data_IF_083775450660
#
_entry.id   IF_083775450660
#
_cell.length_a   1.000
_cell.length_b   1.000
_cell.length_c   1.000
_cell.angle_alpha   90.00
_cell.angle_beta   90.00
_cell.angle_gamma   90.00
#
_symmetry.space_group_name_H-M   'P 1'
#
loop_
_entity.id
_entity.type
_entity.pdbx_description
1 polymer ?
#
# COMPACT_ATOMS: atom_id res chain seq x y z
N UNK A 1 -36.67 -18.05 -4.80
CA UNK A 1 -35.11 -18.08 -4.32
C UNK A 1 -34.51 -17.01 -5.00
N UNK A 2 -33.83 -16.08 -5.18
CA UNK A 2 -33.53 -14.99 -5.76
C UNK A 2 -31.81 -15.77 -6.25
N UNK A 3 -31.86 -15.21 -7.26
CA UNK A 3 -30.75 -15.85 -8.26
C UNK A 3 -29.34 -14.88 -7.92
N UNK A 4 -28.26 -14.98 -7.56
CA UNK A 4 -26.62 -14.62 -7.97
C UNK A 4 -25.81 -15.14 -8.74
N UNK A 5 -24.24 -14.74 -8.72
CA UNK A 5 -23.45 -15.07 -9.48
C UNK A 5 -22.83 -15.84 -9.14
N UNK A 6 -22.17 -15.31 -7.68
CA UNK A 6 -21.14 -16.20 -6.75
C UNK A 6 -22.22 -16.56 -5.12
N UNK A 7 -22.12 -17.41 -4.72
CA UNK A 7 -21.98 -17.61 -3.14
C UNK A 7 -20.52 -18.22 -2.78
N UNK A 8 -20.18 -17.78 -1.79
CA UNK A 8 -19.39 -18.31 -0.63
C UNK A 8 -19.86 -18.84 0.55
N UNK A 9 -20.13 -19.79 1.00
CA UNK A 9 -20.75 -20.69 2.28
C UNK A 9 -19.69 -21.38 2.88
N UNK A 10 -19.93 -21.07 4.24
CA UNK A 10 -19.81 -21.89 5.69
C UNK A 10 -18.51 -21.84 5.75
N UNK A 11 -18.01 -20.09 5.94
CA UNK A 11 -16.44 -19.61 5.97
C UNK A 11 -16.52 -19.92 7.51
N UNK A 12 -15.43 -20.78 8.12
CA UNK A 12 -15.11 -21.15 9.00
C UNK A 12 -15.28 -19.43 10.47
N UNK A 13 -14.65 -18.48 10.08
CA UNK A 13 -14.39 -17.00 9.72
C UNK A 13 -14.69 -16.39 8.58
N UNK A 14 -15.28 -15.75 8.60
CA UNK A 14 -15.41 -14.80 7.30
C UNK A 14 -15.73 -13.12 8.20
N UNK A 15 -14.96 -12.35 8.21
CA UNK A 15 -14.31 -10.87 8.49
C UNK A 15 -14.89 -10.06 7.43
N UNK A 16 -16.08 -9.29 8.05
CA UNK A 16 -16.78 -8.15 7.20
C UNK A 16 -15.83 -7.53 7.13
N UNK A 17 -15.50 -6.93 8.48
CA UNK A 17 -14.53 -5.31 8.29
C UNK A 17 -16.02 -4.49 8.39
N UNK A 18 -17.27 -5.20 8.82
CA UNK A 18 -18.25 -3.95 8.85
C UNK A 18 -17.81 -2.73 9.84
N UNK A 19 -17.97 -1.21 9.95
CA UNK A 19 -17.94 -0.88 11.09
C UNK A 19 -17.88 0.51 10.27
N UNK A 20 -17.62 1.97 11.26
CA UNK A 20 -17.68 2.88 10.54
C UNK A 20 -17.15 3.43 9.74
N UNK A 21 -17.50 4.10 8.35
CA UNK A 21 -16.61 5.00 7.07
C UNK A 21 -15.76 5.45 7.11
N UNK A 22 -14.53 5.57 8.23
CA UNK A 22 -13.84 6.37 8.56
C UNK A 22 -12.14 5.45 9.16
N UNK A 23 -11.31 6.03 8.97
CA UNK A 23 -10.14 5.17 9.48
C UNK A 23 -10.47 4.42 10.71
N UNK A 24 -9.64 3.33 11.20
CA UNK A 24 -10.11 2.79 12.11
C UNK A 24 -8.82 3.04 13.01
N UNK A 25 -9.25 3.08 14.37
CA UNK A 25 -7.65 3.24 15.82
C UNK A 25 -7.88 2.81 16.89
N UNK A 26 -7.23 2.32 17.68
CA UNK A 26 -6.62 1.95 18.68
C UNK A 26 -7.67 0.32 18.67
N UNK A 27 -8.61 0.53 19.68
CA UNK A 27 -9.86 -0.32 19.51
C UNK A 27 -10.48 -1.14 18.76
N UNK A 28 -10.55 -0.06 17.66
CA UNK A 28 -11.60 -0.16 16.80
C UNK A 28 -11.08 -0.90 15.86
N UNK A 29 -9.56 -0.92 15.57
CA UNK A 29 -8.63 -1.75 14.65
C UNK A 29 -8.56 -3.46 15.33
N UNK A 30 -8.63 -4.13 15.99
CA UNK A 30 -9.15 -5.36 16.64
C UNK A 30 -10.72 -5.58 16.24
N UNK A 31 -11.54 -4.96 15.79
CA UNK A 31 -12.97 -5.30 15.95
C UNK A 31 -13.64 -5.56 14.19
N UNK A 32 -13.18 -7.14 14.35
CA UNK A 32 -13.44 -7.53 12.54
C UNK A 32 -14.55 -7.97 12.06
N UNK A 33 -15.60 -7.50 13.08
CA UNK A 33 -16.72 -8.29 12.75
C UNK A 33 -16.72 -9.48 11.98
N UNK A 34 -16.56 -10.22 12.90
CA UNK A 34 -16.61 -11.52 12.62
C UNK A 34 -17.74 -12.56 12.75
N UNK A 35 -18.11 -13.26 11.67
CA UNK A 35 -19.34 -14.13 11.32
C UNK A 35 -18.47 -15.33 11.36
N UNK A 36 -18.79 -16.06 12.50
CA UNK A 36 -18.53 -18.10 12.08
C UNK A 36 -19.89 -18.50 11.17
N UNK A 37 -19.24 -19.66 10.73
CA UNK A 37 -19.92 -20.14 9.78
C UNK A 37 -20.92 -19.17 8.65
N UNK A 38 -19.62 -18.39 8.16
CA UNK A 38 -20.05 -17.13 7.27
C UNK A 38 -20.46 -17.37 5.93
N UNK A 39 -21.05 -16.41 4.92
CA UNK A 39 -21.80 -16.65 4.19
C UNK A 39 -21.82 -15.09 3.43
N UNK A 40 -20.95 -14.75 2.20
CA UNK A 40 -21.37 -14.34 1.09
C UNK A 40 -21.98 -14.10 -0.44
N UNK A 41 -22.85 -13.44 -0.68
CA UNK A 41 -23.97 -13.27 -1.87
C UNK A 41 -23.39 -12.41 -3.09
N UNK A 42 -23.15 -12.65 -3.92
CA UNK A 42 -22.68 -11.00 -5.03
C UNK A 42 -22.91 -11.74 -6.30
N UNK A 43 -23.52 -10.33 -7.07
CA UNK A 43 -24.40 -10.15 -8.37
C UNK A 43 -23.96 -8.62 -8.29
N UNK A 44 -23.64 -9.03 -9.80
CA UNK A 44 -22.89 -8.15 -11.06
C UNK A 44 -21.88 -7.30 -10.55
N UNK A 45 -20.82 -7.81 -10.21
CA UNK A 45 -19.87 -7.94 -9.04
C UNK A 45 -19.98 -6.80 -7.93
N UNK A 46 -21.00 -6.92 -7.47
CA UNK A 46 -21.46 -6.47 -5.86
C UNK A 46 -21.79 -7.36 -4.59
N UNK A 47 -21.30 -6.97 -3.68
CA UNK A 47 -21.89 -8.02 -2.66
C UNK A 47 -23.63 -7.63 -2.38
N UNK A 48 -24.24 -8.79 -2.32
CA UNK A 48 -25.47 -8.12 -2.50
C UNK A 48 -26.30 -8.80 -0.85
N UNK A 49 -25.38 -9.59 -0.31
CA UNK A 49 -25.93 -10.16 1.36
C UNK A 49 -24.36 -10.70 1.85
N UNK A 50 -24.52 -10.97 3.29
CA UNK A 50 -23.38 -10.99 3.82
C UNK A 50 -24.41 -11.39 5.08
N UNK A 51 -24.10 -12.92 5.92
CA UNK A 51 -24.72 -13.72 6.85
C UNK A 51 -24.49 -14.82 7.05
N UNK A 52 -25.24 -15.66 8.05
CA UNK A 52 -25.24 -17.03 7.94
C UNK A 52 -26.36 -17.54 7.11
N UNK A 53 -25.71 -18.75 6.79
CA UNK A 53 -26.75 -19.70 6.46
C UNK A 53 -27.64 -18.88 4.90
N UNK A 54 -27.14 -18.09 3.87
CA UNK A 54 -27.52 -17.52 2.76
C UNK A 54 -27.87 -18.60 1.71
N UNK A 55 -29.28 -18.35 1.21
CA UNK A 55 -29.87 -19.13 0.34
C UNK A 55 -30.46 -18.35 -0.84
N UNK A 56 -29.39 -18.72 -1.59
CA UNK A 56 -29.65 -18.10 -2.88
C UNK A 56 -29.25 -19.23 -4.52
N UNK A 57 -30.09 -19.28 -5.43
CA UNK A 57 -29.44 -20.03 -6.41
C UNK A 57 -28.56 -19.41 -7.15
N UNK A 58 -27.38 -19.71 -6.90
CA UNK A 58 -26.46 -19.27 -7.45
C UNK A 58 -25.22 -19.88 -8.33
N UNK A 59 -24.91 -19.39 -9.45
CA UNK A 59 -24.17 -19.65 -10.81
C UNK A 59 -22.82 -20.22 -10.33
N UNK A 60 -22.06 -19.67 -9.78
CA UNK A 60 -20.91 -20.84 -8.85
C UNK A 60 -21.24 -20.84 -7.47
N UNK A 61 -21.19 -21.51 -6.74
CA UNK A 61 -20.94 -22.22 -5.42
C UNK A 61 -19.79 -22.34 -4.60
N UNK A 62 -19.14 -21.82 -3.86
CA UNK A 62 -17.82 -22.09 -2.98
C UNK A 62 -17.91 -22.50 -1.84
N UNK A 63 -17.77 -24.16 -1.18
CA UNK A 63 -17.58 -24.03 -0.06
C UNK A 63 -16.15 -23.64 0.75
N UNK A 64 -16.61 -22.65 1.64
CA UNK A 64 -15.25 -22.40 2.59
C UNK A 64 -15.22 -23.46 3.52
N UNK A 65 -15.89 -24.42 3.94
CA UNK A 65 -15.48 -24.89 4.88
C UNK A 65 -14.19 -25.25 5.82
N UNK A 66 -14.34 -24.94 7.12
CA UNK A 66 -12.54 -24.86 7.37
C UNK A 66 -11.58 -23.53 6.74
N UNK A 67 -12.03 -22.55 6.27
CA UNK A 67 -11.36 -21.61 5.87
C UNK A 67 -11.50 -20.58 6.40
N UNK A 68 -11.17 -19.73 5.83
CA UNK A 68 -11.22 -18.01 6.04
C UNK A 68 -11.59 -17.38 5.02
N UNK A 69 -12.69 -16.78 5.06
CA UNK A 69 -12.79 -15.19 4.04
C UNK A 69 -12.75 -13.97 4.44
N UNK A 70 -12.35 -13.29 3.89
CA UNK A 70 -12.14 -11.60 4.35
C UNK A 70 -12.18 -10.68 2.83
N UNK A 71 -12.36 -9.58 2.83
CA UNK A 71 -11.71 -8.69 2.06
C UNK A 71 -10.33 -8.64 1.85
N UNK A 72 -10.20 -8.78 -0.09
CA UNK A 72 -8.37 -8.51 -0.28
C UNK A 72 -7.72 -8.02 0.18
N UNK A 73 -6.91 -7.74 0.01
CA UNK A 73 -5.68 -6.81 0.51
C UNK A 73 -5.72 -6.33 0.21
N UNK A 74 -5.79 -4.48 0.41
CA UNK A 74 -5.28 -3.38 -0.12
C UNK A 74 -3.69 -3.06 0.29
N UNK A 75 -3.47 -3.00 -0.78
CA UNK A 75 -1.91 -2.40 -0.49
C UNK A 75 -1.30 -1.35 -1.01
N UNK A 76 -1.17 -0.21 0.23
CA UNK A 76 -1.78 1.30 0.23
C UNK A 76 -0.20 1.96 -0.63
N UNK A 77 0.42 1.43 -0.43
CA UNK A 77 2.14 1.80 -0.88
C UNK A 77 3.02 1.11 -1.82
N UNK A 78 3.27 0.99 -2.54
CA UNK A 78 4.44 0.39 -3.63
C UNK A 78 5.26 1.43 -4.59
N UNK A 79 5.77 1.23 -5.41
CA UNK A 79 6.80 1.24 -6.55
C UNK A 79 7.13 0.46 -7.78
N UNK A 80 5.48 -0.08 -8.08
CA UNK A 80 5.44 -1.39 -8.68
C UNK A 80 6.18 -1.10 -10.07
N UNK A 81 5.84 0.09 -10.43
CA UNK A 81 6.18 0.21 -12.01
C UNK A 81 7.86 0.62 -11.96
N UNK A 82 8.57 -0.19 -12.27
CA UNK A 82 10.20 0.40 -12.82
C UNK A 82 10.58 -1.03 -13.29
N UNK A 83 11.75 -0.62 -13.70
CA UNK A 83 13.13 -1.33 -14.71
C UNK A 83 14.53 -1.89 -13.53
N UNK A 84 15.06 -3.04 -14.09
CA UNK A 84 15.86 -3.45 -13.35
C UNK A 84 15.62 -4.19 -12.21
N UNK A 85 16.71 -4.78 -11.67
CA UNK A 85 16.59 -4.83 -10.52
C UNK A 85 18.08 -5.08 -9.59
N UNK A 86 18.14 -4.60 -8.20
CA UNK A 86 19.09 -4.21 -7.10
C UNK A 86 19.79 -5.30 -6.56
N UNK A 87 19.92 -6.32 -6.96
CA UNK A 87 19.26 -7.90 -6.41
C UNK A 87 21.49 -8.15 -5.85
N UNK A 88 22.35 -7.13 -6.96
CA UNK A 88 23.77 -7.19 -6.55
C UNK A 88 24.37 -6.10 -5.42
N UNK A 89 23.41 -5.32 -4.50
CA UNK A 89 23.35 -5.25 -3.64
C UNK A 89 23.43 -5.57 -2.10
N UNK A 90 22.82 -6.75 -2.36
CA UNK A 90 23.20 -7.66 -1.34
C UNK A 90 24.07 -8.35 -0.61
N UNK A 91 24.84 -8.18 -1.27
CA UNK A 91 26.37 -9.16 -1.20
C UNK A 91 27.28 -7.99 -0.54
N UNK A 92 26.77 -6.47 -1.40
CA UNK A 92 27.62 -5.59 -0.59
C UNK A 92 26.96 -5.30 1.15
N UNK A 93 25.85 -5.21 1.27
CA UNK A 93 24.95 -4.70 2.35
C UNK A 93 25.12 -5.86 3.24
N UNK A 94 25.47 -7.13 3.13
CA UNK A 94 25.92 -8.38 3.56
C UNK A 94 27.25 -7.99 4.57
N UNK A 95 28.04 -7.58 3.42
CA UNK A 95 29.45 -7.43 3.72
C UNK A 95 29.89 -5.95 4.73
N UNK A 96 28.56 -5.26 4.83
CA UNK A 96 28.49 -4.07 5.57
C UNK A 96 29.23 -2.79 4.98
N UNK A 97 28.82 -2.27 3.63
CA UNK A 97 29.18 -1.58 2.94
C UNK A 97 28.07 -0.26 2.78
N UNK A 98 27.90 0.65 3.94
CA UNK A 98 27.65 1.83 4.11
C UNK A 98 26.15 1.90 2.42
N UNK A 99 25.19 2.46 2.54
CA UNK A 99 24.20 2.58 1.73
C UNK A 99 24.76 3.25 1.11
N UNK A 100 25.26 4.97 1.56
CA UNK A 100 26.01 6.43 0.75
C UNK A 100 27.45 5.81 -0.33
N UNK A 101 28.26 4.33 0.46
CA UNK A 101 29.31 3.87 -0.31
C UNK A 101 28.52 3.37 -1.74
N UNK A 102 27.82 2.50 -1.26
CA UNK A 102 26.67 1.71 -2.34
C UNK A 102 26.14 2.58 -3.89
N UNK A 103 25.73 3.88 -3.22
CA UNK A 103 25.50 4.85 -4.05
C UNK A 103 26.37 5.62 -5.26
N UNK A 104 27.84 5.64 -4.34
CA UNK A 104 28.79 6.03 -5.26
C UNK A 104 29.23 5.02 -5.84
N UNK A 105 29.14 3.47 -5.56
CA UNK A 105 29.13 2.95 -6.68
C UNK A 105 28.57 2.71 -8.08
N UNK A 106 27.42 3.49 -8.07
CA UNK A 106 26.71 3.15 -8.86
C UNK A 106 24.98 2.24 -8.66
N UNK A 107 25.13 1.95 -7.15
CA UNK A 107 24.09 1.36 -7.04
C UNK A 107 22.63 2.33 -6.55
N UNK A 108 21.77 2.11 -5.49
CA UNK A 108 20.70 2.98 -4.93
C UNK A 108 20.04 3.46 -5.73
N UNK A 109 19.29 4.24 -5.60
CA UNK A 109 18.12 5.11 -6.61
C UNK A 109 18.17 5.33 -7.75
N UNK A 110 19.33 6.01 -8.12
CA UNK A 110 20.14 6.02 -9.13
C UNK A 110 20.76 5.25 -10.52
N UNK A 111 20.51 3.82 -9.49
CA UNK A 111 20.66 2.56 -10.76
C UNK A 111 18.96 2.21 -11.06
N UNK A 112 17.97 2.44 -10.01
CA UNK A 112 16.99 2.18 -10.77
C UNK A 112 16.21 3.22 -11.79
N UNK A 113 16.72 4.58 -11.02
CA UNK A 113 16.38 5.45 -12.12
C UNK A 113 16.87 5.35 -13.31
N UNK A 114 18.43 5.27 -13.65
CA UNK A 114 19.10 4.90 -14.65
C UNK A 114 17.84 3.77 -16.23
N UNK A 115 17.76 2.66 -15.26
CA UNK A 115 17.11 1.42 -16.08
C UNK A 115 15.86 1.89 -16.08
N UNK A 116 14.97 2.93 -15.61
CA UNK A 116 13.64 3.35 -16.03
C UNK A 116 13.61 3.74 -16.66
N UNK A 117 14.70 4.81 -16.71
CA UNK A 117 14.93 6.23 -17.77
C UNK A 117 14.61 5.10 -19.09
N UNK A 118 15.85 3.88 -19.60
CA UNK A 118 15.75 3.94 -20.68
C UNK A 118 15.09 2.44 -20.70
N UNK A 119 14.40 1.97 -20.02
CA UNK A 119 12.70 1.30 -20.26
C UNK A 119 11.65 1.87 -21.14
N UNK A 120 11.25 0.91 -22.21
CA UNK A 120 10.54 1.17 -23.16
C UNK A 120 9.41 1.34 -22.00
N UNK A 121 7.76 2.25 -22.56
CA UNK A 121 6.44 1.95 -21.60
C UNK A 121 5.82 0.32 -21.57
N UNK A 122 6.38 -0.27 -22.84
CA UNK A 122 5.97 -1.84 -23.31
C UNK A 122 6.84 -2.52 -22.17
N UNK A 123 8.18 -2.55 -21.80
CA UNK A 123 8.90 -3.15 -21.16
C UNK A 123 8.52 -2.68 -19.70
N UNK A 124 8.18 -1.65 -19.28
CA UNK A 124 7.69 -1.33 -18.19
C UNK A 124 6.18 -2.08 -17.34
N UNK A 125 5.14 -1.92 -18.41
CA UNK A 125 4.17 -2.45 -18.81
C UNK A 125 3.80 -4.18 -18.25
N UNK A 126 4.77 -4.88 -19.34
CA UNK A 126 4.74 -6.16 -19.02
C UNK A 126 5.53 -6.64 -17.86
N UNK A 127 6.67 -5.61 -17.31
CA UNK A 127 7.30 -6.06 -16.13
C UNK A 127 6.61 -6.02 -14.74
N UNK A 128 5.47 -4.55 -14.63
CA UNK A 128 4.60 -4.34 -13.79
C UNK A 128 3.57 -5.39 -13.72
N UNK A 129 3.11 -5.84 -14.85
CA UNK A 129 2.41 -6.82 -14.89
C UNK A 129 2.11 -8.19 -14.21
N UNK A 130 3.58 -8.46 -14.37
CA UNK A 130 3.89 -9.95 -14.08
C UNK A 130 3.84 -9.52 -12.60
N UNK A 131 4.42 -8.44 -11.71
CA UNK A 131 4.74 -8.59 -10.21
C UNK A 131 3.10 -8.07 -9.52
N UNK A 132 2.27 -6.89 -10.08
CA UNK A 132 0.65 -7.73 -10.16
C UNK A 132 0.07 -8.68 -10.32
N UNK A 133 0.32 -9.62 -11.37
CA UNK A 133 -0.12 -10.59 -10.91
C UNK A 133 -0.08 -11.61 -9.91
N UNK A 134 1.78 -11.52 -9.62
CA UNK A 134 2.08 -12.09 -8.37
C UNK A 134 1.54 -10.82 -6.97
N UNK A 135 1.51 -9.84 -6.51
CA UNK A 135 0.66 -9.91 -5.61
C UNK A 135 -0.67 -10.02 -5.78
N UNK A 136 -1.91 -10.17 -6.73
CA UNK A 136 -3.09 -10.84 -7.30
C UNK A 136 -3.01 -12.49 -6.60
N UNK A 137 -1.78 -13.13 -6.71
CA UNK A 137 -2.01 -14.52 -6.40
C UNK A 137 -1.53 -14.40 -4.80
N UNK A 138 -0.99 -13.33 -4.29
CA UNK A 138 -0.81 -13.20 -2.43
C UNK A 138 -2.17 -12.53 -2.20
N UNK A 139 -2.80 -12.22 -2.94
CA UNK A 139 -4.79 -11.90 -2.27
C UNK A 139 -4.45 -10.46 -2.14
N UNK A 140 -3.78 -9.54 -3.25
CA UNK A 140 -3.68 -8.06 -3.28
C UNK A 140 -5.22 -7.92 -4.42
N UNK A 141 -6.46 -7.34 -4.15
CA UNK A 141 -7.08 -7.24 -5.22
C UNK A 141 -7.10 -5.30 -5.71
N UNK A 142 -5.97 -4.92 -5.12
CA UNK A 142 -6.04 -3.22 -4.58
C UNK A 142 -4.94 -2.79 -4.24
N UNK A 143 -3.91 -1.57 -5.15
CA UNK A 143 -2.75 -1.41 -4.69
C UNK A 143 -2.85 0.45 -5.00
N UNK A 144 -1.76 0.89 -4.38
CA UNK A 144 -1.31 2.41 -4.93
C UNK A 144 -0.17 1.81 -5.54
N UNK A 145 -0.05 2.62 -6.86
CA UNK A 145 1.52 2.63 -7.72
C UNK A 145 2.04 4.30 -7.17
N UNK A 146 3.03 4.68 -7.06
CA UNK A 146 4.05 6.03 -6.93
C UNK A 146 4.92 5.82 -8.29
N UNK A 147 4.98 7.13 -9.12
CA UNK A 147 6.37 7.06 -9.52
C UNK A 147 7.76 7.05 -9.05
N UNK A 148 8.39 8.05 -9.52
CA UNK A 148 9.82 8.87 -8.71
C UNK A 148 10.54 7.96 -9.00
N UNK A 149 11.17 7.11 -10.10
CA UNK A 149 12.01 6.49 -10.77
C UNK A 149 12.40 6.81 -12.14
N UNK A 150 12.02 8.33 -12.00
CA UNK A 150 12.38 8.89 -13.19
C UNK A 150 13.00 10.07 -13.35
N UNK A 151 12.53 10.99 -11.74
CA UNK A 151 13.67 12.09 -11.92
C UNK A 151 13.50 13.23 -13.08
N UNK A 152 12.87 12.72 -13.89
CA UNK A 152 12.70 14.45 -15.43
C UNK A 152 11.41 14.03 -15.65
N UNK A 153 10.87 15.27 -16.18
CA UNK A 153 9.22 15.18 -16.94
C UNK A 153 9.11 14.10 -17.89
N UNK A 154 9.68 13.80 -18.71
CA UNK A 154 9.59 12.28 -19.74
C UNK A 154 9.10 11.01 -18.87
N UNK A 155 9.79 10.83 -18.24
CA UNK A 155 10.31 9.64 -17.90
C UNK A 155 8.55 9.38 -16.44
N UNK A 156 9.06 10.30 -15.83
CA UNK A 156 7.73 10.32 -14.41
C UNK A 156 6.53 10.26 -14.93
N UNK A 157 6.14 11.28 -16.41
CA UNK A 157 4.83 11.05 -17.33
C UNK A 157 4.95 9.58 -18.01
N UNK A 158 5.64 9.37 -18.31
CA UNK A 158 5.90 7.64 -19.13
C UNK A 158 5.52 6.87 -18.14
N UNK A 159 6.13 7.00 -16.86
CA UNK A 159 5.48 5.98 -15.51
C UNK A 159 4.01 6.09 -15.38
N UNK A 160 3.36 7.37 -15.30
CA UNK A 160 2.08 7.52 -14.79
C UNK A 160 1.54 7.21 -16.16
N UNK A 161 1.71 6.65 -16.93
CA UNK A 161 0.87 6.78 -18.90
C UNK A 161 0.90 5.24 -18.18
N UNK A 162 1.93 4.42 -17.55
CA UNK A 162 1.89 3.05 -17.76
C UNK A 162 1.01 2.58 -16.57
N UNK A 163 1.30 2.99 -15.78
CA UNK A 163 -0.04 2.71 -14.69
C UNK A 163 -1.43 3.48 -14.84
N UNK A 164 -1.86 4.34 -16.13
CA UNK A 164 -2.87 4.08 -16.62
C UNK A 164 -3.19 2.67 -17.21
N UNK A 165 -2.55 2.41 -17.91
CA UNK A 165 -2.88 1.40 -18.82
C UNK A 165 -2.87 -0.02 -18.24
N UNK A 166 -2.05 -0.03 -16.89
CA UNK A 166 -2.20 -0.97 -16.31
C UNK A 166 -3.58 -1.14 -15.63
N UNK A 167 -4.37 0.09 -14.98
CA UNK A 167 -5.60 0.47 -15.00
C UNK A 167 -6.77 -0.05 -15.88
N UNK A 168 -6.36 -0.11 -17.04
CA UNK A 168 -7.26 -0.23 -17.62
C UNK A 168 -7.20 -1.84 -18.31
N UNK A 169 -5.91 -2.25 -17.91
CA UNK A 169 -6.09 -3.68 -18.87
C UNK A 169 -6.03 -4.70 -17.73
N UNK A 170 -5.43 -4.58 -16.50
CA UNK A 170 -5.19 -5.54 -15.24
C UNK A 170 -6.49 -6.17 -14.31
N UNK A 171 -6.43 -6.86 -13.60
CA UNK A 171 -7.55 -6.93 -12.93
C UNK A 171 -7.84 -6.23 -11.87
N UNK A 172 -6.73 -6.20 -10.97
CA UNK A 172 -6.71 -5.38 -9.87
C UNK A 172 -7.20 -4.00 -10.43
N UNK A 173 -7.74 -3.11 -9.07
CA UNK A 173 -7.58 -1.82 -8.86
C UNK A 173 -6.24 -0.95 -8.71
N UNK A 174 -5.45 -0.26 -9.25
CA UNK A 174 -4.68 0.60 -8.93
C UNK A 174 -4.85 2.40 -9.11
N UNK A 175 -4.39 2.92 -7.85
CA UNK A 175 -4.52 4.20 -7.58
C UNK A 175 -3.13 4.87 -7.38
N UNK A 176 -2.66 5.77 -8.63
CA UNK A 176 -1.89 6.77 -9.06
C UNK A 176 -1.37 7.63 -8.48
N UNK A 177 0.00 7.86 -8.14
CA UNK A 177 0.73 8.64 -6.91
C UNK A 177 1.53 9.37 -7.65
N UNK A 178 1.82 10.58 -8.18
CA UNK A 178 3.25 11.43 -8.24
C UNK A 178 3.95 11.66 -7.07
N UNK A 179 5.32 11.15 -7.71
CA UNK A 179 6.05 10.88 -6.47
C UNK A 179 7.02 11.41 -7.63
N UNK A 180 7.35 12.86 -7.99
CA UNK A 180 8.86 13.23 -9.12
C UNK A 180 9.41 13.54 -7.61
N UNK A 181 9.29 13.69 -6.81
CA UNK A 181 10.19 14.71 -5.57
C UNK A 181 10.72 13.41 -4.71
N UNK A 182 11.10 12.04 -5.21
CA UNK A 182 11.46 11.00 -4.66
C UNK A 182 13.14 11.31 -4.09
N UNK A 183 13.87 11.93 -5.11
CA UNK A 183 15.17 11.91 -4.35
C UNK A 183 15.78 13.45 -5.66
N UNK A 184 16.48 14.27 -4.84
CA UNK A 184 17.25 15.00 -6.09
C UNK A 184 18.12 14.32 -7.37
N UNK A 185 17.59 14.84 -8.49
CA UNK A 185 19.17 14.39 -9.27
C UNK A 185 20.78 14.85 -8.80
N UNK A 186 21.62 14.36 -9.22
CA UNK A 186 22.52 14.13 -8.75
C UNK A 186 23.52 14.96 -9.36
N UNK A 187 23.02 15.66 -10.53
CA UNK A 187 23.46 16.82 -11.28
C UNK A 187 22.42 18.22 -11.81
N UNK A 188 22.17 18.25 -10.06
CA UNK A 188 20.70 19.58 -9.92
C UNK A 188 20.81 20.00 -8.85
N UNK A 189 20.88 21.32 -8.73
CA UNK A 189 20.32 22.11 -7.15
C UNK A 189 18.97 21.35 -6.75
N UNK A 190 18.32 21.54 -5.55
CA UNK A 190 17.29 21.44 -5.41
C UNK A 190 16.25 22.12 -5.38
N UNK A 191 16.83 23.47 -5.47
CA UNK A 191 15.94 24.27 -5.73
C UNK A 191 15.45 24.81 -7.44
N UNK A 192 16.36 24.32 -8.45
CA UNK A 192 16.14 23.90 -9.60
C UNK A 192 15.18 22.61 -10.01
N UNK A 193 15.59 21.70 -9.43
CA UNK A 193 14.96 20.64 -9.29
C UNK A 193 13.15 20.85 -8.58
N UNK A 194 13.10 21.33 -7.73
CA UNK A 194 12.01 21.49 -7.27
C UNK A 194 10.90 22.57 -8.30
N UNK A 195 11.66 23.48 -8.89
CA UNK A 195 10.91 24.81 -9.53
C UNK A 195 10.55 23.85 -11.08
N UNK A 196 11.60 22.73 -11.76
CA UNK A 196 11.00 21.69 -12.28
C UNK A 196 9.60 20.53 -11.81
N UNK A 197 9.78 20.08 -10.98
CA UNK A 197 8.80 19.32 -10.20
C UNK A 197 7.58 20.07 -10.75
N UNK A 198 7.69 21.56 -9.69
CA UNK A 198 6.29 21.83 -9.60
C UNK A 198 6.13 23.05 -10.85
N UNK A 199 7.14 23.48 -11.98
CA UNK A 199 6.09 24.32 -12.72
C UNK A 199 6.32 23.35 -14.69
N UNK A 200 6.77 22.21 -14.08
CA UNK A 200 6.81 21.06 -15.35
C UNK A 200 6.04 19.91 -15.42
N UNK A 201 6.40 18.96 -13.94
CA UNK A 201 6.08 17.72 -13.82
C UNK A 201 4.52 17.96 -13.12
N UNK A 202 3.98 18.48 -11.84
CA UNK A 202 2.83 19.10 -11.69
C UNK A 202 1.32 18.81 -12.51
N UNK A 203 1.82 20.18 -13.67
CA UNK A 203 0.55 20.44 -14.32
C UNK A 203 0.59 19.38 -15.69
N UNK A 204 1.22 18.36 -15.40
CA UNK A 204 0.99 17.54 -16.67
C UNK A 204 0.55 15.78 -15.65
N UNK A 205 0.46 15.59 -14.16
CA UNK A 205 -0.07 15.08 -13.53
C UNK A 205 -1.71 14.74 -13.57
N UNK A 206 -2.67 15.78 -14.37
CA UNK A 206 -4.14 16.39 -14.45
C UNK A 206 -4.57 14.91 -14.67
N UNK A 207 -5.17 14.04 -14.36
CA UNK A 207 -6.15 12.88 -14.30
C UNK A 207 -4.96 11.91 -14.68
N UNK A 208 -4.34 11.62 -14.20
CA UNK A 208 -3.36 10.54 -14.00
C UNK A 208 -2.62 10.47 -12.72
N UNK A 209 -3.08 10.77 -12.28
CA UNK A 209 -2.81 10.60 -10.97
C UNK A 209 -3.69 11.43 -9.36
N UNK A 210 -3.77 10.71 -8.67
CA UNK A 210 -5.10 11.40 -7.31
C UNK A 210 -4.00 11.81 -6.20
N UNK A 211 -3.15 11.56 -6.32
CA UNK A 211 -2.14 11.80 -4.70
C UNK A 211 -0.31 12.81 -5.15
N UNK A 212 0.14 13.44 -4.86
CA UNK A 212 1.48 14.33 -5.08
C UNK A 212 1.99 13.88 -3.04
N UNK A 213 3.07 12.59 -3.43
CA UNK A 213 3.87 12.42 -2.55
C UNK A 213 5.39 12.98 -2.68
N UNK A 214 6.03 12.88 -1.68
CA UNK A 214 7.20 13.48 -1.41
C UNK A 214 8.33 12.53 -0.24
N UNK A 215 9.37 12.62 -0.85
CA UNK A 215 10.70 11.67 0.25
C UNK A 215 11.31 13.22 1.03
N UNK A 216 10.68 13.38 2.20
CA UNK A 216 11.10 14.34 3.39
C UNK A 216 11.60 13.38 4.53
N UNK A 217 12.94 13.75 3.97
CA UNK A 217 14.36 12.98 4.51
C UNK A 217 15.63 13.18 4.37
N UNK A 218 16.61 13.38 5.57
CA UNK A 218 18.02 13.94 5.16
C UNK A 218 18.60 13.43 3.87
N UNK A 219 18.92 14.17 3.21
CA UNK A 219 19.72 13.70 2.14
C UNK A 219 18.81 13.90 1.01
N UNK A 220 17.53 13.52 1.12
CA UNK A 220 16.44 14.32 -0.14
C UNK A 220 15.75 15.52 -0.01
N UNK A 221 14.29 15.44 0.74
CA UNK A 221 14.08 16.66 0.55
C UNK A 221 13.98 17.26 2.08
N UNK A 222 14.00 18.17 2.75
CA UNK A 222 13.30 19.17 3.86
C UNK A 222 12.07 19.08 4.21
N UNK A 223 11.57 19.25 5.13
CA UNK A 223 10.39 19.92 5.47
C UNK A 223 9.89 21.01 4.62
N UNK A 224 10.62 21.74 4.77
CA UNK A 224 10.23 23.44 4.09
C UNK A 224 10.16 22.92 2.53
N UNK A 225 10.71 22.16 1.85
CA UNK A 225 11.12 21.76 0.27
C UNK A 225 9.81 20.88 0.05
N UNK A 226 9.52 20.30 1.15
CA UNK A 226 8.20 18.73 1.05
C UNK A 226 7.06 20.02 1.14
N UNK A 227 7.11 20.70 1.83
CA UNK A 227 5.98 21.75 1.91
C UNK A 227 5.33 22.44 0.70
N UNK A 228 6.22 22.81 0.15
CA UNK A 228 6.55 23.92 -0.80
C UNK A 228 5.72 23.15 -2.10
N UNK A 229 6.74 21.51 -2.26
CA UNK A 229 5.91 20.89 -3.47
C UNK A 229 4.35 20.05 -2.93
N UNK A 230 4.03 19.71 -1.71
CA UNK A 230 2.93 19.37 -1.32
C UNK A 230 1.52 20.30 -1.62
N UNK A 231 1.85 21.83 -1.26
CA UNK A 231 1.07 22.65 -1.10
C UNK A 231 0.59 22.88 -3.30
N UNK A 232 2.10 23.06 -4.07
CA UNK A 232 1.65 23.09 -5.20
C UNK A 232 1.01 21.99 -5.76
N UNK A 233 1.42 20.46 -5.23
CA UNK A 233 0.03 19.60 -5.55
C UNK A 233 -1.24 19.87 -5.33
N UNK A 234 -1.56 20.33 -4.31
CA UNK A 234 -2.57 20.41 -4.17
C UNK A 234 -3.32 21.76 -5.15
N UNK A 235 -2.44 22.58 -5.67
CA UNK A 235 -3.15 23.64 -6.80
C UNK A 235 -3.89 22.40 -7.89
N UNK A 236 -3.19 21.97 -7.87
CA UNK A 236 -3.59 20.95 -8.93
C UNK A 236 -4.67 20.03 -8.58
N UNK A 237 -4.88 20.15 -7.56
CA UNK A 237 -5.85 18.79 -7.37
C UNK A 237 -5.59 18.11 -6.83
N UNK A 238 -4.21 17.74 -6.20
CA UNK A 238 -3.46 16.16 -5.65
C UNK A 238 -3.73 16.40 -4.29
N UNK A 239 -3.93 15.00 -3.66
CA UNK A 239 -3.80 14.86 -2.81
C UNK A 239 -3.01 14.36 -1.72
N UNK A 240 -2.20 15.25 -0.86
CA UNK A 240 -1.17 15.08 -0.11
C UNK A 240 -0.63 13.96 0.33
N UNK A 241 0.13 13.44 -0.30
CA UNK A 241 1.07 12.00 1.02
C UNK A 241 2.46 12.67 1.16
N UNK A 242 3.32 11.71 2.13
CA UNK A 242 4.74 11.86 2.66
C UNK A 242 5.18 10.67 3.19
N UNK A 243 6.33 9.92 1.96
CA UNK A 243 7.32 9.10 2.77
C UNK A 243 8.39 10.41 4.07
N UNK A 244 7.95 10.19 5.56
CA UNK A 244 8.16 10.51 6.94
C UNK A 244 8.99 10.00 7.39
N UNK A 245 9.98 10.29 8.16
CA UNK A 245 10.77 10.16 9.16
C UNK A 245 11.08 8.45 9.08
N UNK A 246 11.79 8.07 7.93
CA UNK A 246 12.14 6.32 7.95
C UNK A 246 13.83 5.99 8.55
N UNK A 247 14.45 7.27 8.45
CA UNK A 247 15.90 7.06 8.98
C UNK A 247 16.08 7.77 9.91
N UNK A 248 15.42 9.27 9.89
CA UNK A 248 16.01 10.04 11.24
C UNK A 248 14.57 10.80 11.72
N UNK A 249 14.03 11.38 12.32
CA UNK A 249 13.53 12.24 12.83
C UNK A 249 13.45 13.69 12.07
N UNK A 250 12.80 14.01 10.86
CA UNK A 250 13.07 14.91 9.95
C UNK A 250 11.69 16.25 10.13
N UNK A 251 10.40 15.25 11.52
CA UNK A 251 9.37 16.66 11.46
C UNK A 251 8.45 15.96 10.29
N UNK A 252 8.84 15.14 9.34
CA UNK A 252 7.65 14.77 8.35
C UNK A 252 6.09 14.32 8.64
N UNK A 253 6.27 13.52 10.05
CA UNK A 253 5.22 13.32 10.65
C UNK A 253 3.85 14.57 11.09
N UNK A 254 4.68 15.59 11.62
CA UNK A 254 3.95 16.91 11.78
C UNK A 254 3.50 18.07 10.66
N UNK A 255 4.70 17.76 9.77
CA UNK A 255 4.28 18.23 8.07
C UNK A 255 3.12 17.24 7.21
N UNK A 256 3.15 16.28 7.70
CA UNK A 256 1.57 15.70 7.11
C UNK A 256 0.58 15.72 7.51
N UNK A 257 0.59 16.11 9.01
CA UNK A 257 -0.61 16.47 9.61
C UNK A 257 -1.35 18.57 9.20
N UNK A 258 -0.22 18.81 8.86
CA UNK A 258 -0.27 20.58 8.69
C UNK A 258 -0.82 20.57 7.41
N UNK A 259 -0.16 19.67 6.03
CA UNK A 259 -0.56 20.00 5.04
C UNK A 259 -1.98 19.34 4.42
N UNK A 260 -2.40 18.58 5.54
CA UNK A 260 -3.81 17.75 5.59
C UNK A 260 -3.37 16.57 4.82
N UNK A 261 -2.05 16.10 4.91
CA UNK A 261 -2.45 14.41 4.05
C UNK A 261 -2.69 13.54 4.29
N UNK A 262 -3.30 12.63 3.33
CA UNK A 262 -4.33 11.62 3.60
C UNK A 262 -3.04 9.91 4.27
N UNK A 263 -2.19 10.32 3.95
CA UNK A 263 -1.15 9.40 4.80
C UNK A 263 0.05 9.99 5.22
N UNK A 264 0.97 9.66 6.13
CA UNK A 264 2.40 9.47 6.68
C UNK A 264 2.92 8.11 6.27
N UNK A 265 4.30 8.05 5.66
CA UNK A 265 4.34 6.26 5.50
C UNK A 265 5.75 6.15 5.87
N UNK A 266 6.27 5.01 5.91
CA UNK A 266 7.56 4.80 6.92
C UNK A 266 7.33 4.97 8.74
N UNK A 267 7.35 6.11 9.38
CA UNK A 267 7.36 6.35 10.75
C UNK A 267 8.30 6.05 11.31
N UNK A 268 9.47 5.00 10.65
CA UNK A 268 10.51 4.37 11.72
C UNK A 268 10.87 5.06 12.63
N UNK A 269 10.81 6.35 12.63
CA UNK A 269 11.74 7.46 13.83
C UNK A 269 11.04 8.62 13.79
N UNK A 270 9.54 8.61 13.48
CA UNK A 270 8.90 9.37 13.94
C UNK A 270 8.82 10.27 15.44
N UNK A 271 8.73 11.08 15.68
CA UNK A 271 8.45 11.77 16.71
C UNK A 271 6.94 11.54 17.73
N UNK A 272 7.14 11.80 19.06
CA UNK A 272 5.90 11.72 19.81
C UNK A 272 5.06 12.51 19.23
N UNK A 273 5.91 14.18 19.25
CA UNK A 273 4.62 15.21 18.44
C UNK A 273 4.10 14.92 17.32
N UNK A 274 4.90 14.66 16.58
CA UNK A 274 4.74 14.06 14.90
C UNK A 274 3.04 13.24 14.99
N UNK A 275 3.22 12.19 15.74
CA UNK A 275 2.45 11.00 15.89
C UNK A 275 0.95 11.88 16.54
N UNK A 276 1.52 12.77 17.74
CA UNK A 276 0.17 13.21 18.01
C UNK A 276 -0.27 14.37 17.17
N UNK A 277 0.33 15.09 16.35
CA UNK A 277 -0.27 15.94 15.33
C UNK A 277 -0.87 15.15 14.13
N UNK A 278 -0.28 13.81 13.88
CA UNK A 278 -0.99 13.11 12.93
C UNK A 278 -2.68 12.30 13.32
N UNK A 279 -2.77 12.19 14.89
CA UNK A 279 -3.93 11.42 15.42
C UNK A 279 -4.72 12.67 15.33
N UNK A 280 -4.32 13.66 15.75
CA UNK A 280 -5.43 14.62 15.80
C UNK A 280 -6.24 15.11 14.04
N UNK A 281 -5.43 15.03 13.24
CA UNK A 281 -5.63 15.08 11.92
C UNK A 281 -6.69 14.37 11.45
N UNK A 282 -6.00 12.73 11.73
CA UNK A 282 -6.77 11.58 11.24
C UNK A 282 -5.75 11.42 10.28
N UNK A 283 -4.55 11.54 9.90
CA UNK A 283 -3.73 11.34 9.29
C UNK A 283 -3.48 9.64 9.22
N UNK A 284 -3.73 9.16 8.22
CA UNK A 284 -3.19 7.88 8.11
C UNK A 284 -1.78 7.54 8.47
N UNK A 285 -1.04 6.43 9.18
CA UNK A 285 -0.12 6.10 9.56
C UNK A 285 0.30 4.92 8.67
N UNK A 286 0.61 4.19 7.51
CA UNK A 286 1.05 3.70 6.55
C UNK A 286 2.56 2.67 6.99
N UNK A 287 2.70 1.96 7.51
CA UNK A 287 3.58 1.18 8.48
C UNK A 287 4.42 -0.10 7.36
N UNK A 288 5.88 0.46 6.98
CA UNK A 288 6.27 -0.53 5.74
C UNK A 288 7.11 -1.62 6.47
N UNK A 289 7.06 -2.47 6.98
CA UNK A 289 7.55 -3.66 8.03
C UNK A 289 8.60 -3.85 6.92
N UNK A 290 8.59 -4.21 6.19
CA UNK A 290 9.16 -5.11 4.76
C UNK A 290 10.62 -4.28 4.77
N UNK A 291 10.71 -3.20 4.40
CA UNK A 291 11.79 -2.39 4.33
C UNK A 291 12.78 -2.35 5.48
N UNK A 292 12.92 -2.41 6.61
CA UNK A 292 13.47 -2.55 7.98
C UNK A 292 14.01 -3.71 8.17
N UNK A 293 13.20 -4.77 7.35
CA UNK A 293 13.19 -5.93 7.14
C UNK A 293 14.61 -6.09 6.16
N UNK A 294 14.33 -5.63 5.11
CA UNK A 294 15.50 -5.50 4.12
C UNK A 294 16.35 -5.75 4.20
N UNK A 295 16.45 -3.84 4.73
CA UNK A 295 17.71 -3.35 5.45
C UNK A 295 18.60 -4.07 6.55
N UNK A 296 18.13 -5.29 6.89
CA UNK A 296 18.66 -5.48 8.13
C UNK A 296 18.58 -4.77 9.23
N UNK A 297 17.69 -3.82 9.50
CA UNK A 297 17.83 -2.83 10.82
C UNK A 297 17.29 -3.68 11.63
N UNK A 298 17.52 -3.50 13.10
CA UNK A 298 17.25 -3.98 14.38
C UNK A 298 16.21 -3.42 14.57
N UNK A 299 15.67 -1.91 14.12
CA UNK A 299 14.31 -1.00 14.64
C UNK A 299 13.37 -0.99 13.35
N UNK A 300 12.17 -1.39 13.58
CA UNK A 300 11.02 -1.08 13.42
C UNK A 300 9.98 0.40 13.71
N UNK A 301 9.20 0.97 13.28
CA UNK A 301 8.00 1.51 13.90
C UNK A 301 7.24 1.42 14.84
N UNK A 302 7.68 2.24 15.72
CA UNK A 302 6.40 1.84 16.74
C UNK A 302 5.46 1.32 16.98
N UNK A 303 4.78 0.29 16.26
CA UNK A 303 3.39 0.41 15.68
C UNK A 303 2.43 0.39 17.19
N UNK A 304 2.59 -0.35 18.15
CA UNK A 304 2.19 0.30 19.59
C UNK A 304 1.75 1.37 19.49
N UNK A 305 2.85 2.19 20.25
CA UNK A 305 2.53 3.01 20.61
C UNK A 305 2.29 4.35 19.36
N UNK A 306 2.28 4.14 17.85
CA UNK A 306 1.48 4.84 17.05
C UNK A 306 -0.30 4.49 17.06
N UNK A 307 -0.57 3.29 17.19
CA UNK A 307 -2.35 2.65 17.53
C UNK A 307 -2.77 3.21 18.92
N UNK A 308 -1.59 3.52 20.06
CA UNK A 308 -1.83 4.05 21.42
C UNK A 308 -2.42 5.37 20.93
N UNK A 309 -1.61 6.30 20.70
CA UNK A 309 -1.31 7.57 20.56
C UNK A 309 -2.90 7.93 19.63
N UNK A 310 -3.24 6.96 19.03
CA UNK A 310 -4.49 7.36 18.35
C UNK A 310 -4.37 7.44 16.86
N UNK A 311 -3.43 7.63 16.23
CA UNK A 311 -2.96 7.40 15.06
C UNK A 311 -3.84 6.22 13.92
N UNK A 312 -4.36 6.04 13.21
CA UNK A 312 -4.94 5.12 12.08
C UNK A 312 -3.84 4.20 11.68
N UNK A 313 -3.78 3.31 11.80
CA UNK A 313 -2.24 2.12 10.83
C UNK A 313 -3.08 1.69 9.78
N UNK A 314 -2.39 1.85 8.82
CA UNK A 314 -2.19 1.16 7.49
C UNK A 314 -0.88 -0.21 7.57
N UNK A 315 -0.85 -1.64 6.44
CA UNK A 315 0.52 -1.47 6.21
C UNK A 315 0.68 -1.69 4.80
N UNK A 316 1.30 -1.61 4.06
CA UNK A 316 1.98 -1.91 3.09
C UNK A 316 3.30 -2.31 2.28
N UNK A 317 3.37 -3.45 1.41
CA UNK A 317 4.72 -4.06 1.13
C UNK A 317 6.01 -3.11 0.92
N UNK A 318 5.40 -1.83 0.47
CA UNK A 318 6.88 -0.61 0.16
C UNK A 318 7.50 -1.67 -1.47
N UNK A 319 6.76 -2.62 -2.42
CA UNK A 319 7.29 -2.83 -2.99
C UNK A 319 8.18 -2.36 -4.28
N UNK A 320 8.89 -2.56 -3.95
CA UNK A 320 10.22 -1.74 -4.89
C UNK A 320 11.54 -2.46 -4.99
N UNK A 321 12.34 -1.71 -6.04
CA UNK A 321 13.58 -2.42 -6.16
C UNK A 321 14.69 -2.98 -5.19
N UNK A 322 14.52 -2.25 -3.87
CA UNK A 322 15.28 -1.95 -2.67
C UNK A 322 14.59 -3.24 -1.36
N UNK A 323 13.19 -3.23 -1.38
CA UNK A 323 12.50 -4.10 -0.79
C UNK A 323 11.65 -4.67 -1.76
N UNK A 324 12.03 -5.59 -2.18
CA UNK A 324 11.35 -6.93 -3.45
C UNK A 324 10.16 -8.08 -2.44
N UNK A 325 9.38 -6.99 -2.29
CA UNK A 325 8.47 -8.07 -2.01
C UNK A 325 6.53 -8.04 -2.41
N UNK A 326 5.97 -8.56 -3.11
CA UNK A 326 4.85 -8.73 -3.08
C UNK A 326 3.57 -8.94 -2.21
N UNK A 327 3.92 -9.59 -1.06
CA UNK A 327 3.12 -10.48 -0.54
C UNK A 327 2.63 -9.55 0.96
N UNK A 328 1.35 -8.85 1.07
CA UNK A 328 0.93 -8.53 2.70
C UNK A 328 0.66 -9.57 3.26
N UNK A 329 0.62 -11.17 3.26
CA UNK A 329 0.66 -12.07 4.59
C UNK A 329 2.17 -11.77 5.05
N UNK A 330 3.38 -11.51 4.42
CA UNK A 330 4.11 -11.18 5.13
C UNK A 330 4.20 -10.29 6.01
N UNK A 331 3.60 -9.07 5.38
CA UNK A 331 3.65 -7.58 6.13
C UNK A 331 3.25 -7.79 7.01
N UNK A 332 1.96 -8.16 7.34
CA UNK A 332 1.28 -9.01 8.16
C UNK A 332 1.82 -9.73 9.43
N UNK A 333 2.85 -10.59 8.97
CA UNK A 333 3.96 -11.49 9.93
C UNK A 333 4.64 -10.35 10.63
N UNK A 334 4.86 -9.91 9.94
CA UNK A 334 6.49 -8.70 10.32
C UNK A 334 5.69 -7.57 11.31
N UNK A 335 4.72 -7.16 11.06
CA UNK A 335 4.30 -6.21 11.89
C UNK A 335 3.75 -6.98 13.44
N UNK A 336 3.28 -8.30 13.17
CA UNK A 336 2.61 -8.80 14.62
C UNK A 336 4.45 -9.51 14.96
N UNK A 337 4.78 -9.60 14.65
CA UNK A 337 6.25 -10.32 15.26
C UNK A 337 7.37 -9.27 15.24
N UNK A 338 7.67 -8.13 14.52
CA UNK A 338 8.61 -6.94 15.02
C UNK A 338 7.95 -5.61 15.36
N UNK A 339 6.79 -5.69 15.38
CA UNK A 339 5.82 -4.51 15.52
C UNK A 339 4.93 -4.36 16.93
N UNK A 340 4.15 -5.60 17.17
CA UNK A 340 4.15 -5.68 18.26
C UNK A 340 2.26 -6.15 17.64
N UNK A 341 1.75 -5.91 17.00
CA UNK A 341 0.85 -5.75 16.27
C UNK A 341 -0.31 -6.89 16.54
N UNK A 342 -1.35 -7.10 17.24
CA UNK A 342 -2.32 -8.34 17.34
C UNK A 342 -2.59 -8.37 15.73
N UNK A 343 -2.76 -9.44 15.39
CA UNK A 343 -3.35 -10.04 14.47
C UNK A 343 -4.47 -9.53 13.88
N UNK A 344 -5.70 -9.05 14.52
CA UNK A 344 -6.74 -8.24 13.84
C UNK A 344 -6.48 -7.03 13.64
N UNK A 345 -5.49 -6.18 14.70
CA UNK A 345 -5.05 -5.05 13.86
C UNK A 345 -4.22 -4.66 12.73
N UNK A 346 -3.41 -5.96 12.40
CA UNK A 346 -2.53 -5.96 11.00
C UNK A 346 -3.92 -6.63 10.01
N UNK A 347 -4.99 -7.49 10.17
CA UNK A 347 -5.88 -7.68 9.47
C UNK A 347 -6.86 -6.30 8.60
N UNK A 348 -7.09 -5.44 9.88
CA UNK A 348 -7.26 -4.00 9.84
C UNK A 348 -6.72 -2.95 8.78
N UNK A 349 -5.18 -3.05 9.43
CA UNK A 349 -4.30 -2.55 8.63
C UNK A 349 -4.07 -2.83 6.96
N UNK A 350 -4.27 -3.68 6.84
CA UNK A 350 -4.08 -4.69 5.39
C UNK A 350 -5.23 -4.61 4.89
N UNK A 351 -6.19 -4.09 4.98
CA UNK A 351 -7.38 -3.96 4.32
C UNK A 351 -7.98 -2.53 4.37
N UNK A 352 -9.19 -2.76 5.42
CA UNK A 352 -10.44 -1.44 5.76
C UNK A 352 -9.56 -0.20 5.51
N UNK A 353 -8.42 0.13 6.43
CA UNK A 353 -7.06 0.96 7.14
C UNK A 353 -6.50 1.26 5.56
N UNK A 354 -5.93 0.93 5.04
CA UNK A 354 -5.12 0.62 3.89
C UNK A 354 -6.16 1.08 2.67
N UNK A 355 -7.69 0.94 2.26
CA UNK A 355 -8.46 1.25 1.55
C UNK A 355 -8.42 2.84 1.91
N UNK A 356 -8.53 3.17 2.83
CA UNK A 356 -8.39 4.26 3.40
C UNK A 356 -7.41 5.40 3.03
N UNK A 357 -6.24 4.70 3.69
CA UNK A 357 -4.78 5.41 3.17
C UNK A 357 -4.84 5.70 1.60
N UNK A 358 -5.82 5.15 0.65
CA UNK A 358 -6.16 5.85 -1.12
C UNK A 358 -6.90 5.84 -1.25
N UNK A 359 -8.32 6.76 -0.47
CA UNK A 359 -9.28 6.88 -0.58
C UNK A 359 -10.55 5.96 -1.66
N UNK A 360 -10.21 4.63 -0.78
CA UNK A 360 -10.95 3.73 -1.75
C UNK A 360 -12.36 2.66 -0.49
N UNK A 361 -12.20 2.88 0.67
CA UNK A 361 -13.14 2.63 1.75
C UNK A 361 -14.27 3.02 1.27
N UNK A 362 -14.52 3.29 0.14
CA UNK A 362 -16.20 3.11 0.00
C UNK A 362 -16.49 1.97 -1.26
N UNK A 363 -15.67 1.95 -1.55
CA UNK A 363 -15.24 0.51 -2.96
C UNK A 363 -14.89 -0.93 -2.00
N UNK A 364 -13.66 -1.04 -1.60
CA UNK A 364 -12.97 -1.75 -1.01
C UNK A 364 -13.26 -2.05 0.36
N UNK A 365 -11.80 -3.10 0.84
CA UNK A 365 -11.53 -3.20 2.53
C UNK A 365 -12.39 -3.07 3.14
N UNK A 366 -13.90 -4.00 2.51
CA UNK A 366 -14.96 -4.40 3.95
C UNK A 366 -15.52 -5.28 2.71
N UNK A 367 -16.59 -6.52 3.74
CA UNK A 367 -17.31 -6.92 2.74
C UNK A 367 -18.77 -6.30 3.64
N UNK A 368 -19.25 -5.66 2.41
CA UNK A 368 -20.61 -5.02 3.08
C UNK A 368 -21.53 -5.00 1.92
N UNK A 369 -22.83 -4.88 2.08
CA UNK A 369 -23.74 -4.69 0.83
C UNK A 369 -23.55 -3.68 -0.13
N UNK A 370 -23.43 -3.86 -0.91
CA UNK A 370 -22.87 -2.39 -2.10
C UNK A 370 -22.11 -2.38 -1.95
N UNK A 371 -20.60 -3.12 -1.66
CA UNK A 371 -19.08 -2.83 -2.10
C UNK A 371 -19.14 -3.86 -3.13
N UNK A 372 -18.17 -3.62 -4.02
CA UNK A 372 -17.64 -4.23 -4.91
C UNK A 372 -16.91 -5.44 -4.17
N UNK A 373 -17.45 -6.67 -4.85
CA UNK A 373 -16.57 -8.19 -4.36
C UNK A 373 -15.65 -8.54 -4.36
N UNK A 374 -14.72 -7.94 -3.58
CA UNK A 374 -13.30 -8.55 -4.03
C UNK A 374 -12.67 -9.20 -2.57
N UNK A 375 -12.79 -10.19 -3.05
CA UNK A 375 -12.70 -11.10 -1.38
C UNK A 375 -11.51 -11.93 -1.60
N UNK A 376 -11.00 -12.50 -0.33
CA UNK A 376 -10.08 -14.02 -0.20
C UNK A 376 -10.69 -15.06 0.16
N UNK A 377 -10.41 -16.06 -0.27
CA UNK A 377 -10.70 -17.28 1.13
C UNK A 377 -9.11 -17.85 1.27
N UNK A 378 -9.12 -18.21 2.44
CA UNK A 378 -7.48 -18.33 2.68
C UNK A 378 -8.04 -19.82 3.24
N UNK A 379 -6.68 -21.01 3.11
CA UNK A 379 -6.81 -21.94 3.75
C UNK A 379 -5.77 -21.97 5.09
N UNK A 380 -6.89 -21.69 5.47
CA UNK A 380 -6.52 -21.44 7.49
C UNK A 380 -7.87 -20.71 7.99
N UNK A 381 -8.03 -21.89 9.17
CA UNK A 381 -9.14 -21.70 10.10
C UNK A 381 -9.99 -20.29 10.51
N UNK A 382 -8.61 -19.38 10.83
CA UNK A 382 -9.28 -18.20 11.83
C UNK A 382 -7.96 -17.05 11.15
N UNK A 383 -8.34 -15.87 11.72
CA UNK A 383 -7.62 -14.74 11.44
C UNK A 383 -6.15 -14.64 12.34
N UNK A 384 -5.76 -15.28 13.70
CA UNK A 384 -4.43 -15.59 13.89
C UNK A 384 -3.47 -16.34 13.40
N UNK A 385 -4.13 -17.21 12.55
CA UNK A 385 -3.14 -18.60 11.86
C UNK A 385 -2.30 -17.56 10.68
N UNK A 386 -2.75 -15.86 10.37
CA UNK A 386 -2.26 -15.31 8.86
C UNK A 386 -0.67 -14.97 9.62
N UNK A 387 -0.55 -14.59 10.68
CA UNK A 387 0.74 -13.96 11.39
C UNK A 387 1.22 -15.28 11.81
N UNK A 388 0.73 -16.63 12.21
CA UNK A 388 0.98 -17.57 12.91
C UNK A 388 1.92 -18.78 11.65
N UNK A 389 1.50 -19.26 11.07
CA UNK A 389 1.66 -19.85 9.84
C UNK A 389 2.60 -19.10 8.56
N UNK A 390 4.19 -18.38 9.35
CA UNK A 390 4.99 -17.42 8.23
C UNK A 390 5.67 -17.97 7.18
N UNK A 391 5.96 -17.68 6.10
CA UNK A 391 6.51 -17.34 5.22
C UNK A 391 6.00 -18.10 3.99
N UNK A 392 4.98 -18.48 4.16
CA UNK A 392 3.74 -19.14 2.87
C UNK A 392 2.52 -18.12 2.38
N UNK A 393 2.48 -18.61 1.56
CA UNK A 393 1.08 -18.02 0.54
C UNK A 393 0.31 -18.89 1.24
N UNK A 394 -1.39 -18.06 2.35
CA UNK A 394 -2.37 -18.76 2.30
C UNK A 394 -3.84 -18.77 1.31
N UNK A 395 -3.57 -18.03 0.43
CA UNK A 395 -4.53 -17.91 -0.57
C UNK A 395 -4.90 -19.20 -1.29
N UNK A 396 -6.15 -19.27 -1.29
CA UNK A 396 -6.72 -20.26 -1.76
C UNK A 396 -7.07 -19.78 -3.25
N UNK A 397 -7.91 -18.92 -3.09
CA UNK A 397 -9.03 -18.38 -3.96
C UNK A 397 -8.92 -16.94 -4.05
N UNK A 398 -8.64 -15.84 -4.63
CA UNK A 398 -9.03 -14.69 -4.96
C UNK A 398 -10.41 -13.99 -5.93
N UNK A 399 -11.28 -13.45 -5.76
CA UNK A 399 -12.03 -12.95 -6.12
C UNK A 399 -12.17 -11.87 -6.47
N UNK A 400 -12.19 -10.78 -7.82
CA UNK A 400 -12.33 -9.52 -7.77
C UNK A 400 -14.00 -9.23 -8.65
N UNK A 401 -14.27 -8.29 -8.13
CA UNK A 401 -15.33 -7.05 -8.84
C UNK A 401 -16.43 -8.97 -9.02
N UNK A 402 -16.34 -9.75 -7.94
CA UNK A 402 -17.10 -10.56 -8.12
C UNK A 402 -17.08 -12.11 -8.87
N UNK A 403 -15.77 -12.05 -9.86
CA UNK A 403 -14.91 -13.35 -10.82
C UNK A 403 -13.68 -13.88 -10.00
N UNK A 404 -14.10 -15.00 -9.62
CA UNK A 404 -13.43 -16.16 -8.93
C UNK A 404 -12.06 -16.06 -10.19
N UNK A 405 -10.77 -15.42 -9.90
CA UNK A 405 -9.43 -15.47 -10.47
C UNK A 405 -8.64 -16.56 -10.09
#
# INVERSE_FOLDING_TARGET
MESVDLLITNANELLTLKGPKKPRTREQMKRLSIIKNGSVAVKNGLIVDVGRNLRYKAETTIDASGKLVMPGFVDPHTHVVFAGSREFELDLKLAGVPYMEILKRGGGIFYTVKETRKASPTQLLQQSKKRLDTMLSYGTTSCEAKTGYGLDVETEIKILKVQKKLQESHPMDLVSTFLGAHTIPKDQQATEYIRTVITEMLPKTKGLARFCDVFCEKGAFTVAQSRKILDAGKQYGLIPKIHADEIVDTGGASLAAEVGAISADHLLMSSETGLRAMAQKGVIGVLLPGTPFCLMMQRYAPARQIIECGVPVALATDLNPNCWTESMQLMIQLACLKMQMTAAEAVTAATFNAACAIGMHNTVGSLEKGKQADCIILDCPNHQFLPYHFGVNLVKTVVKKGRVL
#
